data_IF_511974715295
#
_entry.id   IF_511974715295
#
_cell.length_a   1.000
_cell.length_b   1.000
_cell.length_c   1.000
_cell.angle_alpha   90.00
_cell.angle_beta   90.00
_cell.angle_gamma   90.00
#
_symmetry.space_group_name_H-M   'P 1'
#
loop_
_entity.id
_entity.type
_entity.pdbx_description
1 polymer ?
#
# COMPACT_ATOMS: atom_id res chain seq x y z
N UNK A 1 0.77 2.88 2.76
CA UNK A 1 1.18 2.60 3.72
C UNK A 1 2.06 1.50 4.06
N UNK A 2 3.61 1.55 4.22
CA UNK A 2 4.71 1.15 4.19
C UNK A 2 4.93 0.46 5.75
N UNK A 3 4.86 -0.49 5.62
CA UNK A 3 5.29 -1.08 7.02
C UNK A 3 6.20 -2.17 7.15
N UNK A 4 6.84 -2.52 8.36
CA UNK A 4 8.07 -3.10 8.40
C UNK A 4 7.50 -4.87 8.88
N UNK A 5 7.85 -5.43 7.60
CA UNK A 5 7.73 -7.20 8.03
C UNK A 5 7.95 -8.11 8.44
N UNK A 6 7.81 -8.49 9.26
CA UNK A 6 8.12 -9.70 10.34
C UNK A 6 8.72 -10.95 9.64
N UNK A 7 9.79 -11.25 9.24
CA UNK A 7 10.64 -12.06 8.47
C UNK A 7 11.46 -12.78 9.37
N UNK A 8 10.51 -13.48 10.50
CA UNK A 8 10.73 -14.38 11.11
C UNK A 8 11.34 -15.64 11.29
N UNK A 9 12.26 -16.87 11.24
CA UNK A 9 12.54 -17.99 11.28
C UNK A 9 11.90 -18.97 12.09
N UNK A 10 11.10 -19.92 11.50
CA UNK A 10 10.82 -20.79 12.64
C UNK A 10 11.58 -21.26 13.01
N UNK A 11 11.68 -21.81 14.63
CA UNK A 11 12.60 -22.42 14.92
C UNK A 11 12.14 -24.42 14.89
N UNK A 12 13.24 -25.29 15.67
CA UNK A 12 13.20 -26.44 15.44
C UNK A 12 11.86 -26.96 16.21
N UNK A 13 11.46 -26.75 17.25
CA UNK A 13 10.20 -26.42 18.26
C UNK A 13 9.43 -25.74 17.61
N UNK A 14 9.18 -24.97 17.02
CA UNK A 14 7.77 -24.22 16.30
C UNK A 14 7.76 -25.08 14.98
N UNK A 15 8.33 -25.10 14.31
CA UNK A 15 8.28 -26.05 13.10
C UNK A 15 7.84 -27.71 13.40
N UNK A 16 8.25 -28.26 13.89
CA UNK A 16 7.56 -29.54 14.85
C UNK A 16 6.06 -29.28 15.66
N UNK A 17 5.45 -28.15 16.46
CA UNK A 17 4.56 -28.36 16.95
C UNK A 17 3.29 -27.76 15.60
N UNK A 18 4.03 -27.18 14.65
CA UNK A 18 3.26 -27.08 13.49
C UNK A 18 2.92 -28.25 12.80
N UNK A 19 3.85 -29.44 12.96
CA UNK A 19 3.42 -30.67 12.31
C UNK A 19 2.06 -31.46 13.07
N UNK A 20 2.29 -31.35 14.13
CA UNK A 20 1.18 -32.08 14.87
C UNK A 20 -0.36 -31.47 14.44
N UNK A 21 -0.83 -33.02 13.95
CA UNK A 21 -2.48 -32.82 13.99
C UNK A 21 -3.66 -31.80 15.02
N UNK A 22 -4.29 -31.00 14.08
CA UNK A 22 -5.26 -29.89 15.17
C UNK A 22 -4.67 -28.24 15.64
N UNK A 23 -3.46 -28.88 15.98
CA UNK A 23 -2.69 -27.71 16.00
C UNK A 23 -2.54 -26.54 15.12
N UNK A 24 -1.78 -27.47 13.90
CA UNK A 24 -1.65 -26.33 12.73
C UNK A 24 -3.33 -26.05 12.50
N UNK A 25 -4.64 -26.18 12.52
CA UNK A 25 -5.61 -25.84 12.45
C UNK A 25 -5.89 -24.82 13.31
N UNK A 26 -5.75 -25.12 14.61
CA UNK A 26 -5.44 -24.11 15.65
C UNK A 26 -4.86 -22.60 15.23
N UNK A 27 -3.81 -23.03 15.08
CA UNK A 27 -2.85 -21.94 14.66
C UNK A 27 -3.65 -21.09 13.61
N UNK A 28 -3.89 -21.72 12.36
CA UNK A 28 -4.84 -21.25 11.51
C UNK A 28 -5.90 -20.34 11.56
N UNK A 29 -6.68 -20.88 12.57
CA UNK A 29 -7.78 -20.41 13.18
C UNK A 29 -7.51 -19.25 13.57
N UNK A 30 -6.67 -18.74 14.53
CA UNK A 30 -6.24 -18.04 15.58
C UNK A 30 -5.37 -17.09 14.57
N UNK A 31 -4.96 -17.02 13.36
CA UNK A 31 -4.38 -16.09 12.50
C UNK A 31 -5.65 -15.74 11.85
N UNK A 32 -6.82 -16.62 11.66
CA UNK A 32 -7.65 -15.97 10.71
C UNK A 32 -8.57 -15.07 11.44
N UNK A 33 -9.18 -15.38 12.74
CA UNK A 33 -9.61 -15.06 13.15
C UNK A 33 -8.94 -13.16 13.80
N UNK A 34 -7.13 -13.50 14.37
CA UNK A 34 -6.58 -12.13 14.46
C UNK A 34 -6.61 -10.89 13.49
N UNK A 35 -7.10 -11.45 11.77
CA UNK A 35 -6.90 -11.20 10.81
C UNK A 35 -8.15 -10.48 9.85
N UNK A 36 -9.23 -10.69 10.62
CA UNK A 36 -10.91 -10.93 11.22
C UNK A 36 -11.34 -9.47 12.31
N UNK A 37 -10.70 -9.88 13.25
CA UNK A 37 -10.96 -8.57 14.23
C UNK A 37 -10.12 -7.56 13.62
N UNK A 38 -9.23 -7.50 12.99
CA UNK A 38 -8.35 -6.49 12.58
C UNK A 38 -8.75 -5.60 11.17
N UNK A 39 -9.95 -6.61 10.60
CA UNK A 39 -10.50 -5.80 9.75
C UNK A 39 -11.68 -4.97 10.17
N UNK A 40 -12.70 -5.59 11.18
CA UNK A 40 -13.58 -5.07 11.81
C UNK A 40 -12.57 -3.56 12.50
N UNK A 41 -11.89 -3.45 12.83
CA UNK A 41 -11.26 -2.52 13.23
C UNK A 41 -11.08 -1.35 12.15
N UNK A 42 -10.60 -1.52 11.26
CA UNK A 42 -10.63 -0.57 9.99
C UNK A 42 -12.10 -0.27 9.45
N UNK A 43 -13.26 -1.00 9.79
CA UNK A 43 -14.45 -0.13 9.60
C UNK A 43 -14.79 0.84 10.80
N UNK A 44 -15.95 1.67 10.20
CA UNK A 44 -16.26 2.66 10.94
C UNK A 44 -17.65 2.45 11.28
N UNK A 45 -17.79 1.30 12.52
CA UNK A 45 -18.43 0.62 13.24
C UNK A 45 -19.12 1.98 13.85
N UNK A 46 -20.22 2.11 14.60
CA UNK A 46 -20.55 3.10 15.36
C UNK A 46 -20.57 1.94 16.79
N UNK A 47 -19.73 2.72 17.88
CA UNK A 47 -19.53 1.54 19.28
C UNK A 47 -18.02 1.04 19.52
N UNK A 48 -17.56 1.37 17.87
CA UNK A 48 -16.13 0.76 18.04
C UNK A 48 -15.07 1.53 17.58
N UNK A 49 -15.22 2.74 17.64
CA UNK A 49 -14.77 3.66 17.33
C UNK A 49 -13.38 4.15 17.99
N UNK A 50 -13.11 3.95 19.44
CA UNK A 50 -12.20 3.77 20.22
C UNK A 50 -11.21 3.23 19.39
N UNK A 51 -11.43 1.88 19.73
CA UNK A 51 -10.30 0.86 19.10
C UNK A 51 -9.98 1.25 17.78
N UNK A 52 -10.54 1.61 16.78
CA UNK A 52 -10.09 1.69 15.36
C UNK A 52 -9.26 2.84 15.36
N UNK A 53 -9.46 3.59 16.44
CA UNK A 53 -9.00 5.33 16.34
C UNK A 53 -7.46 4.50 17.22
N UNK A 54 -7.39 4.29 18.56
CA UNK A 54 -5.93 3.36 18.89
C UNK A 54 -5.13 2.96 17.75
N UNK A 55 -5.92 1.86 17.32
CA UNK A 55 -5.17 0.77 16.09
C UNK A 55 -4.82 1.72 15.17
N UNK A 56 -5.24 2.72 14.75
CA UNK A 56 -4.59 3.41 13.69
C UNK A 56 -3.99 4.38 14.01
N UNK A 57 -3.76 5.23 15.17
CA UNK A 57 -2.77 5.71 15.75
C UNK A 57 -1.38 4.85 16.25
N UNK A 58 -1.48 3.46 16.56
CA UNK A 58 -0.40 2.41 16.43
C UNK A 58 0.38 2.46 14.90
N UNK A 59 -0.43 2.37 14.30
CA UNK A 59 0.10 2.09 13.12
C UNK A 59 0.70 3.38 12.40
N UNK A 60 -0.03 4.40 12.63
CA UNK A 60 0.57 5.90 12.21
C UNK A 60 1.89 5.81 12.86
N UNK A 61 2.18 5.27 14.19
CA UNK A 61 3.28 5.82 14.87
C UNK A 61 4.41 4.72 14.35
N UNK A 62 4.34 3.25 14.16
CA UNK A 62 4.97 2.31 13.23
C UNK A 62 5.84 3.02 11.92
N UNK A 63 4.67 3.39 11.42
CA UNK A 63 5.10 4.02 9.75
C UNK A 63 6.21 5.00 10.32
N UNK A 64 5.45 6.12 10.73
CA UNK A 64 7.10 6.77 11.01
C UNK A 64 7.90 6.49 11.91
N UNK A 65 8.27 6.02 12.63
CA UNK A 65 9.71 5.35 13.59
C UNK A 65 10.12 4.24 12.13
N UNK A 66 9.23 3.90 11.23
CA UNK A 66 9.65 2.91 10.13
C UNK A 66 10.59 3.67 9.60
N UNK A 67 10.01 5.11 9.00
CA UNK A 67 10.40 6.05 7.86
C UNK A 67 11.43 6.34 8.65
N UNK A 68 12.03 6.78 9.81
CA UNK A 68 12.42 7.42 10.38
C UNK A 68 13.44 7.15 10.31
N UNK A 69 13.57 5.54 10.35
CA UNK A 69 14.80 4.90 10.31
C UNK A 69 16.04 5.22 8.93
N UNK A 70 15.22 5.09 8.16
CA UNK A 70 15.73 5.07 6.76
C UNK A 70 16.21 6.36 5.80
N UNK A 71 14.88 7.54 6.02
CA UNK A 71 14.64 8.86 5.47
C UNK A 71 15.41 9.91 6.13
N UNK A 72 16.13 10.46 6.01
CA UNK A 72 16.82 11.34 6.85
C UNK A 72 16.74 12.67 6.12
N UNK A 73 16.33 13.02 5.21
CA UNK A 73 15.33 14.21 4.59
C UNK A 73 13.40 14.07 4.97
N UNK A 74 13.51 15.26 5.90
CA UNK A 74 12.23 15.39 6.63
C UNK A 74 11.08 15.90 5.83
N UNK A 75 11.37 16.69 4.69
CA UNK A 75 10.29 17.41 3.39
C UNK A 75 9.82 15.49 2.78
N UNK A 76 10.83 14.91 2.68
CA UNK A 76 11.10 13.69 1.80
C UNK A 76 9.50 12.82 2.90
N UNK A 77 10.31 12.37 4.27
CA UNK A 77 9.57 12.01 4.94
C UNK A 77 7.94 12.42 4.96
N UNK A 78 8.00 13.75 5.40
CA UNK A 78 6.34 14.19 4.98
C UNK A 78 5.49 13.77 4.13
N UNK A 79 6.05 14.01 3.42
CA UNK A 79 5.53 13.84 1.42
C UNK A 79 4.85 11.95 1.39
N UNK A 80 6.14 10.91 1.94
CA UNK A 80 5.57 10.07 2.53
C UNK A 80 4.64 9.16 2.94
N UNK A 81 4.45 10.45 4.63
CA UNK A 81 3.36 10.35 5.17
C UNK A 81 2.00 10.39 4.65
N UNK A 82 0.96 9.01 4.17
CA UNK A 82 -0.61 8.88 3.50
C UNK A 82 -0.85 10.17 4.13
N UNK A 83 -1.57 10.83 3.25
CA UNK A 83 -2.95 11.82 3.84
C UNK A 83 -4.42 11.16 3.78
N UNK A 84 -4.07 9.93 3.75
CA UNK A 84 -5.36 9.16 3.15
C UNK A 84 -5.36 8.46 4.71
N UNK A 85 -6.87 7.87 5.53
CA UNK A 85 -7.48 6.14 6.16
C UNK A 85 -6.38 5.34 5.99
N UNK A 86 -6.16 4.98 6.68
CA UNK A 86 -5.84 3.48 7.05
C UNK A 86 -7.38 2.12 6.77
N UNK A 87 -6.49 1.76 5.64
CA UNK A 87 -7.51 0.75 4.78
C UNK A 87 -8.22 1.48 2.92
N UNK A 88 -7.66 2.78 3.10
CA UNK A 88 -8.08 3.08 2.03
C UNK A 88 -7.25 2.55 0.62
N UNK A 89 -6.22 2.17 0.93
CA UNK A 89 -5.16 1.48 0.39
C UNK A 89 -5.06 0.53 1.09
N UNK A 90 -3.91 -0.68 0.13
CA UNK A 90 -3.03 -1.85 0.83
C UNK A 90 -1.93 -1.10 0.88
N UNK A 91 -1.85 -1.96 2.75
CA UNK A 91 -0.80 -1.58 3.40
C UNK A 91 0.11 -2.66 2.30
N UNK A 92 1.45 -2.16 2.36
CA UNK A 92 2.55 -2.95 1.62
C UNK A 92 3.91 -3.58 2.74
N UNK A 93 3.44 -4.75 3.49
CA UNK A 93 4.71 -5.16 4.49
C UNK A 93 6.01 -5.29 3.67
N UNK A 94 7.42 -4.81 3.80
CA UNK A 94 8.35 -5.08 3.27
C UNK A 94 9.53 -4.34 4.34
N UNK A 95 10.87 -5.17 3.82
CA UNK A 95 11.88 -4.73 4.92
C UNK A 95 12.85 -4.05 4.09
N UNK A 96 12.65 -4.17 2.58
CA UNK A 96 13.85 -3.74 1.23
C UNK A 96 13.75 -2.31 0.84
N UNK A 97 12.60 -1.77 0.70
CA UNK A 97 11.91 -0.60 0.04
C UNK A 97 12.70 0.25 0.49
N UNK A 98 12.47 1.08 2.13
CA UNK A 98 13.04 2.41 2.41
C UNK A 98 14.46 2.38 2.63
N UNK A 99 14.93 0.82 2.77
CA UNK A 99 16.33 0.74 2.45
C UNK A 99 16.92 1.04 1.49
N UNK A 100 16.34 0.47 0.30
CA UNK A 100 16.53 0.96 -1.39
C UNK A 100 16.62 2.41 -1.05
N UNK A 101 15.98 2.69 -0.80
CA UNK A 101 15.78 4.25 -1.39
C UNK A 101 16.82 5.53 -0.42
N UNK A 102 17.51 4.57 0.35
CA UNK A 102 18.90 5.58 0.98
C UNK A 102 20.16 5.06 0.66
N UNK A 103 19.91 4.54 -0.56
CA UNK A 103 21.46 3.80 -0.90
C UNK A 103 21.89 5.20 -1.82
N UNK A 104 22.88 5.07 -1.92
CA UNK A 104 23.80 6.73 -2.30
C UNK A 104 23.58 6.78 -3.85
N UNK A 105 23.22 5.63 -4.34
CA UNK A 105 22.99 5.95 -6.03
C UNK A 105 21.29 6.09 -5.94
N UNK A 106 20.76 6.31 -5.68
CA UNK A 106 19.40 6.37 -5.49
C UNK A 106 18.79 8.04 -5.22
N UNK A 107 18.37 8.43 -6.27
CA UNK A 107 17.75 9.95 -5.73
C UNK A 107 16.14 10.12 -5.87
N UNK A 108 15.39 10.53 -4.62
CA UNK A 108 13.93 10.39 -5.06
C UNK A 108 13.47 11.82 -4.80
N UNK A 109 13.22 11.74 -6.35
CA UNK A 109 12.32 13.50 -6.44
C UNK A 109 10.91 13.62 -6.61
N UNK A 110 10.56 14.49 -5.68
CA UNK A 110 8.61 14.46 -5.55
C UNK A 110 8.36 15.76 -5.97
N UNK A 111 8.96 16.37 -7.00
CA UNK A 111 8.66 17.70 -7.65
C UNK A 111 7.48 17.57 -8.63
N UNK A 112 7.17 16.03 -9.04
CA UNK A 112 6.69 15.58 -10.03
C UNK A 112 6.93 15.94 -11.57
N UNK A 113 6.71 15.32 -12.54
CA UNK A 113 7.31 15.15 -13.92
C UNK A 113 6.31 16.25 -14.86
N UNK A 114 6.99 16.89 -15.24
CA UNK A 114 6.23 18.06 -16.41
C UNK A 114 6.16 17.12 -17.88
N UNK A 115 7.29 17.19 -18.25
CA UNK A 115 7.68 16.54 -19.60
C UNK A 115 8.32 15.18 -20.08
N UNK A 116 8.44 14.48 -20.53
CA UNK A 116 9.50 13.69 -21.23
C UNK A 116 10.11 14.37 -22.29
N UNK A 117 11.36 14.41 -22.42
CA UNK A 117 12.53 15.04 -22.87
C UNK A 117 13.33 14.01 -24.31
N UNK A 118 14.13 14.10 -24.93
CA UNK A 118 14.82 13.36 -25.74
C UNK A 118 15.92 12.68 -25.08
N UNK A 119 16.29 13.65 -23.57
CA UNK A 119 17.58 13.20 -23.28
C UNK A 119 17.01 12.63 -22.11
N UNK A 120 15.69 12.60 -21.31
CA UNK A 120 15.13 12.10 -20.29
C UNK A 120 13.45 12.92 -19.99
N UNK A 121 13.86 13.26 -18.48
CA UNK A 121 13.07 14.25 -18.02
C UNK A 121 12.92 15.83 -17.58
N UNK A 122 11.66 16.24 -18.01
CA UNK A 122 11.96 17.62 -16.88
C UNK A 122 10.86 17.81 -15.90
N UNK A 123 11.04 18.14 -14.52
CA UNK A 123 10.26 18.16 -13.71
C UNK A 123 9.87 19.70 -13.40
N UNK A 124 8.85 19.70 -12.58
CA UNK A 124 8.12 20.65 -12.95
C UNK A 124 8.64 22.08 -11.98
N UNK A 125 9.25 21.54 -10.72
CA UNK A 125 10.22 22.80 -10.62
C UNK A 125 11.42 23.30 -11.76
N UNK A 126 11.09 22.85 -12.61
CA UNK A 126 12.32 23.16 -14.67
C UNK A 126 13.11 22.44 -14.22
N UNK A 127 13.38 21.52 -13.30
CA UNK A 127 14.96 20.75 -13.33
C UNK A 127 15.19 19.40 -14.54
N UNK A 128 16.07 19.65 -15.47
CA UNK A 128 16.36 18.78 -16.74
C UNK A 128 17.66 17.54 -16.06
N UNK A 129 16.96 16.18 -16.33
CA UNK A 129 17.49 14.79 -15.43
C UNK A 129 17.53 14.10 -16.85
N UNK A 130 18.58 13.95 -16.86
CA UNK A 130 19.12 12.72 -18.05
C UNK A 130 18.98 11.53 -17.67
N UNK A 131 18.27 10.64 -18.65
CA UNK A 131 18.19 9.47 -18.95
C UNK A 131 18.47 8.50 -19.15
N UNK A 132 18.58 7.14 -19.22
CA UNK A 132 18.83 6.05 -20.10
C UNK A 132 17.46 5.42 -20.75
N UNK A 133 16.65 5.09 -19.31
CA UNK A 133 15.36 3.86 -19.44
C UNK A 133 14.51 5.26 -18.28
N UNK A 134 13.64 4.82 -18.85
CA UNK A 134 12.38 5.10 -18.10
C UNK A 134 11.13 4.10 -17.63
N UNK A 135 11.09 3.48 -16.57
CA UNK A 135 10.13 2.39 -16.11
C UNK A 135 8.96 2.73 -15.87
N UNK A 136 7.63 2.65 -16.47
CA UNK A 136 6.21 3.30 -16.00
C UNK A 136 6.15 2.10 -15.18
N UNK A 137 5.62 2.55 -14.05
CA UNK A 137 4.88 1.90 -13.15
C UNK A 137 3.55 3.11 -12.43
N UNK A 138 3.18 2.76 -12.99
CA UNK A 138 1.87 4.10 -13.10
C UNK A 138 0.55 3.01 -12.62
N UNK A 139 0.68 1.99 -12.24
CA UNK A 139 -0.89 0.99 -12.25
C UNK A 139 -1.17 0.57 -13.31
N UNK A 140 -2.53 0.30 -12.89
CA UNK A 140 -3.37 -0.33 -13.67
C UNK A 140 -4.79 1.11 -13.34
N UNK A 141 -5.63 0.50 -14.43
CA UNK A 141 -7.16 1.40 -14.19
C UNK A 141 -8.17 0.26 -13.78
N UNK A 142 -7.74 -0.66 -13.15
CA UNK A 142 -8.72 -1.19 -12.59
C UNK A 142 -9.75 -1.25 -11.73
N UNK A 143 -9.88 0.07 -10.98
CA UNK A 143 -10.81 0.28 -10.34
C UNK A 143 -10.88 1.81 -9.78
N UNK A 144 -10.45 2.82 -10.76
CA UNK A 144 -10.41 4.19 -11.07
C UNK A 144 -11.28 4.67 -11.56
N UNK A 145 -11.42 4.28 -12.76
CA UNK A 145 -12.78 4.13 -13.71
C UNK A 145 -12.99 3.22 -14.66
N UNK A 146 -13.99 2.79 -13.78
CA UNK A 146 -14.62 1.26 -14.18
C UNK A 146 -15.65 1.43 -15.74
N UNK A 147 -15.39 2.59 -16.48
CA UNK A 147 -15.81 2.89 -17.95
C UNK A 147 -15.02 2.13 -18.78
N UNK A 148 -13.31 2.49 -18.44
CA UNK A 148 -12.42 1.99 -19.02
C UNK A 148 -11.68 1.02 -18.58
N UNK A 149 -12.59 0.29 -17.42
CA UNK A 149 -11.89 -1.09 -16.98
C UNK A 149 -12.83 -2.04 -17.75
N UNK A 150 -14.07 -2.35 -18.10
CA UNK A 150 -14.57 -2.71 -18.72
C UNK A 150 -14.94 -2.41 -20.31
N UNK A 151 -13.84 -3.49 -21.24
CA UNK A 151 -13.53 -3.95 -22.20
C UNK A 151 -14.67 -4.62 -23.08
N UNK A 152 -15.97 -4.40 -22.20
CA UNK A 152 -17.03 -5.39 -23.19
C UNK A 152 -18.42 -4.42 -22.45
N UNK A 153 -19.14 -4.53 -22.98
CA UNK A 153 -20.61 -3.67 -22.90
C UNK A 153 -21.40 -4.81 -21.79
N UNK A 154 -22.08 -4.58 -20.44
CA UNK A 154 -23.32 -5.47 -19.81
C UNK A 154 -24.37 -4.48 -19.93
N UNK A 155 -25.23 -5.46 -20.70
CA UNK A 155 -26.64 -5.04 -21.08
C UNK A 155 -27.16 -5.93 -19.79
N UNK A 156 -28.20 -5.22 -19.28
CA UNK A 156 -29.43 -5.38 -17.78
C UNK A 156 -30.32 -5.67 -18.79
N UNK A 157 -31.44 -6.12 -17.76
CA UNK A 157 -33.24 -6.28 -18.17
C UNK A 157 -33.26 -4.98 -18.77
N UNK A 158 -34.15 -5.12 -19.63
CA UNK A 158 -34.67 -3.21 -20.35
C UNK A 158 -33.63 -2.84 -21.06
N UNK A 159 -32.96 -3.15 -21.40
CA UNK A 159 -31.61 -2.75 -21.89
C UNK A 159 -30.86 -1.81 -21.57
N UNK A 160 -30.80 -1.69 -19.94
CA UNK A 160 -29.69 -1.09 -19.46
C UNK A 160 -28.55 -1.00 -19.49
N UNK A 161 -27.46 -0.43 -20.24
CA UNK A 161 -26.07 -0.62 -20.00
C UNK A 161 -25.51 -0.29 -19.03
N UNK A 162 -24.74 -0.79 -18.03
CA UNK A 162 -24.00 -0.77 -17.03
C UNK A 162 -23.29 0.61 -17.14
N UNK A 163 -22.64 0.88 -17.87
CA UNK A 163 -21.31 1.88 -18.09
C UNK A 163 -22.45 3.13 -17.71
N UNK A 164 -23.85 3.23 -18.24
CA UNK A 164 -24.25 4.26 -18.31
C UNK A 164 -25.43 4.88 -16.93
N UNK A 165 -25.30 3.54 -15.94
CA UNK A 165 -26.15 3.25 -14.85
C UNK A 165 -24.67 3.88 -13.93
N UNK A 166 -23.58 3.88 -14.12
CA UNK A 166 -22.30 3.97 -13.30
C UNK A 166 -21.94 5.43 -13.35
N UNK A 167 -22.52 6.41 -14.54
CA UNK A 167 -22.66 7.34 -14.80
C UNK A 167 -23.14 8.36 -13.87
N UNK A 168 -24.21 8.19 -13.31
CA UNK A 168 -25.22 8.50 -12.56
C UNK A 168 -24.46 8.94 -11.86
#
# INVERSE_FOLDING_TARGET
WILPRSDRHYGAVERFVRTLPGIRHFIRWLVFAFYDIRFIAFRRYPGISGISRLMKDHYRKRLKEHLGRYIKDDKLRQHMLPNYELGCRRVIPTNTYLPALSLDNVDVDISGIECITPQGIRTKDGKDIPLDVIIYATGYFAYSDMKKALTFQVHGLGGRNLNSEWEK
#
